data_IF_703233081068
#
_entry.id   IF_703233081068
#
_cell.length_a   1.000
_cell.length_b   1.000
_cell.length_c   1.000
_cell.angle_alpha   90.00
_cell.angle_beta   90.00
_cell.angle_gamma   90.00
#
_symmetry.space_group_name_H-M   'P 1'
#
loop_
_entity.id
_entity.type
_entity.pdbx_description
1 polymer ?
#
# COMPACT_ATOMS: atom_id res chain seq x y z
N UNK A 1 3.62 20.10 14.45
CA UNK A 1 3.26 18.82 14.77
C UNK A 1 3.44 18.77 16.38
N UNK A 2 2.67 18.00 16.58
CA UNK A 2 2.83 17.73 18.29
C UNK A 2 4.30 17.14 18.76
N UNK A 3 4.89 17.56 19.94
CA UNK A 3 6.75 16.48 19.97
C UNK A 3 6.68 15.32 20.39
N UNK A 4 5.71 14.86 20.56
CA UNK A 4 5.14 12.96 20.72
C UNK A 4 5.32 12.17 19.77
N UNK A 5 4.73 13.12 18.04
CA UNK A 5 4.67 12.24 17.13
C UNK A 5 5.89 12.46 16.34
N UNK A 6 6.67 13.76 16.34
CA UNK A 6 8.23 13.76 16.21
C UNK A 6 9.46 12.71 16.88
N UNK A 7 9.10 12.04 18.31
CA UNK A 7 9.88 11.21 18.69
C UNK A 7 9.75 9.84 18.53
N UNK A 8 8.74 9.22 17.82
CA UNK A 8 8.33 8.23 17.15
C UNK A 8 9.07 8.24 15.84
N UNK A 9 8.52 8.92 14.97
CA UNK A 9 9.24 9.21 13.75
C UNK A 9 10.89 9.39 13.66
N UNK A 10 11.26 10.00 14.51
CA UNK A 10 12.31 9.75 14.95
C UNK A 10 13.47 8.50 14.77
N UNK A 11 13.09 7.23 15.84
CA UNK A 11 13.44 6.37 15.77
C UNK A 11 12.71 5.55 14.51
N UNK A 12 12.28 5.51 14.22
CA UNK A 12 11.73 4.82 13.22
C UNK A 12 12.86 5.01 11.46
N UNK A 13 12.89 6.70 11.60
CA UNK A 13 13.63 6.97 10.80
C UNK A 13 15.29 6.55 10.77
N UNK A 14 15.83 6.90 11.78
CA UNK A 14 17.05 5.85 12.48
C UNK A 14 16.90 4.19 11.83
N UNK A 15 16.22 3.54 12.14
CA UNK A 15 15.86 2.31 11.60
C UNK A 15 15.85 2.05 10.24
N UNK A 16 15.42 2.73 9.58
CA UNK A 16 15.09 2.87 8.69
C UNK A 16 16.45 3.01 7.63
N UNK A 17 17.36 4.33 7.90
CA UNK A 17 18.33 4.81 7.52
C UNK A 17 19.12 3.41 7.78
N UNK A 18 19.61 2.53 9.55
CA UNK A 18 20.79 1.51 9.48
C UNK A 18 20.83 0.58 8.35
N UNK A 19 18.97 0.46 7.67
CA UNK A 19 18.62 -0.79 7.09
C UNK A 19 18.80 -0.33 5.63
N UNK A 20 18.94 0.63 5.04
CA UNK A 20 18.77 0.74 3.81
C UNK A 20 20.56 0.88 3.02
N UNK A 21 21.75 1.32 3.49
CA UNK A 21 22.74 0.98 3.15
C UNK A 21 23.12 -0.44 2.72
N UNK A 22 22.94 -1.33 3.40
CA UNK A 22 22.99 -2.81 3.83
C UNK A 22 22.44 -3.41 2.78
N UNK A 23 20.54 -2.66 2.37
CA UNK A 23 20.25 -3.37 1.35
C UNK A 23 20.65 -2.86 -0.40
N UNK A 24 21.01 -1.90 -0.32
CA UNK A 24 21.29 -1.40 -1.49
C UNK A 24 22.43 -2.19 -2.01
N UNK A 25 23.37 -2.15 -1.01
CA UNK A 25 24.59 -2.91 -1.44
C UNK A 25 24.50 -4.63 -1.74
N UNK A 26 24.15 -5.23 -0.81
CA UNK A 26 23.01 -6.29 -0.90
C UNK A 26 22.30 -6.57 -2.55
N UNK A 27 21.49 -5.76 -2.90
CA UNK A 27 20.89 -5.76 -4.33
C UNK A 27 21.89 -4.94 -5.14
N UNK A 28 23.26 -4.58 -4.99
CA UNK A 28 23.98 -4.42 -6.30
C UNK A 28 24.82 -5.88 -6.30
N UNK A 29 25.01 -6.40 -5.15
CA UNK A 29 26.09 -7.37 -5.31
C UNK A 29 25.21 -8.93 -6.10
N UNK A 30 23.64 -8.75 -5.45
CA UNK A 30 22.88 -9.70 -6.38
C UNK A 30 22.74 -9.93 -7.42
N UNK A 31 22.58 -8.47 -8.06
CA UNK A 31 22.63 -8.40 -9.69
C UNK A 31 23.68 -8.02 -10.50
N UNK A 32 24.83 -8.05 -9.68
CA UNK A 32 26.19 -8.16 -10.38
C UNK A 32 26.81 -6.56 -10.75
N UNK A 33 25.66 -5.71 -10.34
CA UNK A 33 26.00 -4.51 -10.78
C UNK A 33 26.66 -3.33 -9.89
N UNK A 34 26.89 -2.41 -10.39
CA UNK A 34 27.58 -1.28 -9.23
C UNK A 34 26.82 -0.24 -9.45
N UNK A 35 26.59 0.40 -8.35
CA UNK A 35 25.42 2.28 -8.55
C UNK A 35 25.97 2.69 -9.75
N UNK A 36 27.44 2.76 -10.23
CA UNK A 36 27.49 3.59 -11.20
C UNK A 36 27.06 2.98 -12.97
N UNK A 37 26.51 1.72 -12.72
CA UNK A 37 26.12 1.18 -13.46
C UNK A 37 24.76 1.65 -13.97
N UNK A 38 24.28 2.13 -12.90
CA UNK A 38 22.72 2.29 -13.21
C UNK A 38 22.80 3.35 -14.19
N UNK A 39 21.16 3.44 -14.94
CA UNK A 39 21.11 4.31 -15.68
C UNK A 39 19.94 5.64 -14.95
N UNK A 40 19.41 4.99 -13.79
CA UNK A 40 18.66 6.20 -13.47
C UNK A 40 18.02 5.26 -11.93
N UNK A 41 17.65 6.41 -10.92
CA UNK A 41 17.22 5.94 -9.57
C UNK A 41 15.50 6.36 -9.56
N UNK A 42 14.69 5.40 -9.15
CA UNK A 42 13.20 5.55 -9.21
C UNK A 42 12.97 5.20 -7.72
N UNK A 43 12.40 6.11 -7.17
CA UNK A 43 11.83 5.70 -5.18
C UNK A 43 10.25 6.08 -5.37
N UNK A 44 9.98 5.70 -4.87
CA UNK A 44 8.14 5.68 -4.05
C UNK A 44 8.14 7.11 -4.00
N UNK A 45 7.16 8.06 -4.20
CA UNK A 45 7.17 9.31 -3.98
C UNK A 45 6.03 9.85 -3.22
N UNK A 46 4.68 8.79 -3.36
CA UNK A 46 3.61 9.12 -2.64
C UNK A 46 2.45 7.62 -3.04
N UNK A 47 1.22 7.93 -2.37
CA UNK A 47 0.89 8.23 -1.00
C UNK A 47 1.73 7.05 -0.20
N UNK A 48 1.41 7.55 1.04
CA UNK A 48 2.02 6.44 1.99
C UNK A 48 2.36 7.50 3.64
N UNK A 49 3.04 7.16 4.57
CA UNK A 49 3.61 7.73 5.18
C UNK A 49 4.65 8.25 5.31
N UNK A 50 4.19 9.48 5.39
CA UNK A 50 5.27 10.63 5.40
C UNK A 50 7.09 10.95 5.64
N UNK A 51 6.84 10.16 6.75
CA UNK A 51 8.12 10.13 7.67
C UNK A 51 9.00 8.74 6.92
N UNK A 52 7.92 7.85 6.22
CA UNK A 52 8.97 6.55 5.72
C UNK A 52 9.23 7.14 4.19
N UNK A 53 8.32 7.78 3.85
CA UNK A 53 8.60 8.31 2.38
C UNK A 53 9.63 9.82 2.26
N UNK A 54 9.80 10.02 3.47
CA UNK A 54 10.78 11.45 3.44
C UNK A 54 12.00 11.04 3.44
N UNK A 55 12.33 9.10 3.87
CA UNK A 55 13.54 8.79 4.34
C UNK A 55 13.94 8.01 2.53
N UNK A 56 13.04 7.76 2.19
CA UNK A 56 13.08 7.40 0.81
C UNK A 56 13.49 8.07 -0.18
N UNK A 57 13.32 9.00 -0.27
CA UNK A 57 13.04 10.05 -0.70
C UNK A 57 14.64 11.54 -1.11
N UNK A 58 14.56 11.44 0.41
CA UNK A 58 15.84 11.76 0.76
C UNK A 58 17.01 11.34 0.44
N UNK A 59 17.29 10.10 1.10
CA UNK A 59 18.29 8.89 0.30
C UNK A 59 18.58 8.26 -1.43
N UNK A 60 17.25 8.83 -2.54
CA UNK A 60 17.32 8.60 -3.33
C UNK A 60 17.74 9.77 -4.32
N UNK A 61 17.20 11.08 -3.92
CA UNK A 61 17.40 12.37 -3.88
C UNK A 61 18.94 12.31 -4.01
N UNK A 62 20.16 12.02 -2.87
CA UNK A 62 21.36 12.13 -2.40
C UNK A 62 22.10 11.13 -3.77
N UNK A 63 21.63 10.10 -3.95
CA UNK A 63 22.52 8.99 -4.92
C UNK A 63 22.55 9.78 -6.19
N UNK A 64 21.43 10.23 -7.02
CA UNK A 64 21.20 10.51 -7.55
C UNK A 64 21.86 11.94 -8.40
N UNK A 65 22.35 13.17 -6.83
CA UNK A 65 22.82 13.70 -7.25
C UNK A 65 24.61 13.56 -7.46
N UNK A 66 24.79 12.40 -6.79
CA UNK A 66 25.91 11.67 -6.28
C UNK A 66 26.33 10.85 -7.48
N UNK A 67 25.72 10.53 -8.22
CA UNK A 67 25.86 9.85 -9.42
C UNK A 67 25.62 10.55 -10.73
N UNK A 68 24.82 11.00 -10.96
CA UNK A 68 24.50 12.47 -11.75
C UNK A 68 23.55 11.31 -12.77
N UNK A 69 22.56 11.01 -11.83
CA UNK A 69 21.63 9.92 -12.99
C UNK A 69 20.16 10.46 -12.89
N UNK A 70 19.15 10.50 -13.85
CA UNK A 70 17.93 11.00 -13.62
C UNK A 70 17.15 10.58 -12.37
N UNK A 71 16.05 11.34 -11.49
CA UNK A 71 15.16 10.63 -11.03
C UNK A 71 13.90 10.67 -10.92
N UNK A 72 13.93 9.79 -10.72
CA UNK A 72 11.76 9.34 -10.84
C UNK A 72 11.22 9.09 -9.69
N UNK A 73 10.13 9.75 -9.26
CA UNK A 73 9.48 9.61 -7.94
C UNK A 73 8.02 8.98 -9.05
N UNK A 74 7.43 7.61 -7.94
CA UNK A 74 7.01 6.66 -8.46
C UNK A 74 5.63 6.74 -7.44
N UNK A 75 4.56 6.90 -8.09
CA UNK A 75 3.42 6.61 -7.02
C UNK A 75 3.19 5.22 -7.08
N UNK A 76 3.04 5.21 -5.75
CA UNK A 76 3.02 3.55 -4.93
C UNK A 76 1.88 2.72 -5.34
N UNK A 77 0.63 3.60 -5.48
CA UNK A 77 -0.87 2.40 -5.69
C UNK A 77 -0.02 2.17 -7.27
N UNK A 78 -0.01 3.10 -8.14
CA UNK A 78 0.52 2.95 -9.89
C UNK A 78 1.39 1.71 -10.03
N UNK A 79 2.55 1.45 -8.91
CA UNK A 79 3.42 0.78 -8.68
C UNK A 79 2.93 -1.00 -8.58
N UNK A 80 1.87 -0.76 -7.48
CA UNK A 80 1.18 -2.38 -7.38
C UNK A 80 0.34 -2.59 -8.76
N UNK A 81 -0.40 -1.78 -9.52
CA UNK A 81 -0.91 -2.26 -11.14
C UNK A 81 0.10 -2.90 -11.36
N UNK A 82 1.66 -1.96 -11.30
CA UNK A 82 2.73 -2.34 -12.51
C UNK A 82 3.13 -3.82 -12.24
N UNK A 83 2.70 -4.32 -11.27
CA UNK A 83 3.20 -5.50 -10.73
C UNK A 83 2.83 -6.64 -12.22
N UNK A 84 1.19 -6.13 -12.44
CA UNK A 84 0.46 -7.97 -13.42
C UNK A 84 1.72 -7.23 -14.85
N UNK A 85 1.76 -6.40 -14.90
CA UNK A 85 2.80 -5.81 -16.46
C UNK A 85 3.91 -6.87 -16.38
N UNK A 86 4.50 -6.81 -15.23
CA UNK A 86 5.99 -7.30 -14.88
C UNK A 86 5.58 -8.87 -15.04
N UNK A 87 4.53 -9.66 -14.75
CA UNK A 87 3.70 -10.76 -14.21
C UNK A 87 3.22 -11.28 -15.41
N UNK A 88 2.28 -10.64 -16.32
CA UNK A 88 1.40 -11.18 -17.48
C UNK A 88 1.54 -10.68 -18.76
N UNK A 89 2.50 -9.39 -18.39
CA UNK A 89 2.93 -8.27 -20.02
C UNK A 89 1.98 -7.40 -20.09
N UNK A 90 1.44 -7.14 -21.29
CA UNK A 90 0.77 -5.86 -21.15
C UNK A 90 -0.60 -5.65 -21.00
N UNK A 91 -1.09 -4.84 -19.46
CA UNK A 91 -2.75 -4.87 -19.28
C UNK A 91 -3.49 -4.31 -20.57
N UNK A 92 -4.74 -4.90 -20.72
CA UNK A 92 -5.75 -4.31 -21.52
C UNK A 92 -6.19 -3.09 -20.70
N UNK A 93 -6.45 -2.13 -22.12
CA UNK A 93 -6.54 -0.27 -21.84
C UNK A 93 -8.12 -0.55 -21.97
N UNK A 94 -8.71 0.61 -20.93
CA UNK A 94 -8.35 0.88 -19.55
C UNK A 94 -8.47 -0.77 -18.70
N UNK A 95 -7.67 -0.50 -17.73
CA UNK A 95 -7.67 -1.45 -15.89
C UNK A 95 -8.33 -0.22 -15.44
N UNK A 96 -9.66 -1.35 -14.77
CA UNK A 96 -10.37 -1.39 -13.23
C UNK A 96 -9.11 -2.03 -12.63
N UNK A 97 -8.36 -1.23 -11.56
CA UNK A 97 -7.78 -1.96 -10.68
C UNK A 97 -8.27 -1.80 -9.00
N UNK A 98 -8.50 -2.96 -8.83
CA UNK A 98 -9.11 -3.20 -7.37
C UNK A 98 -7.68 -3.40 -5.99
N UNK A 99 -7.40 -2.42 -5.27
CA UNK A 99 -6.04 -2.75 -4.27
C UNK A 99 -6.51 -2.75 -3.34
N UNK A 100 -6.64 -4.03 -2.61
CA UNK A 100 -6.70 -4.50 -1.07
C UNK A 100 -5.50 -4.94 -0.34
N UNK A 101 -5.57 -4.47 0.94
CA UNK A 101 -3.95 -4.63 1.44
C UNK A 101 -4.64 -4.20 3.24
N UNK A 102 -3.58 -4.26 3.93
CA UNK A 102 -3.63 -3.86 5.35
C UNK A 102 -3.64 -2.97 5.89
N UNK A 103 -3.42 -2.04 4.47
CA UNK A 103 -3.08 -0.22 4.73
C UNK A 103 -4.07 0.52 3.71
N UNK A 104 -4.68 -0.15 2.74
CA UNK A 104 -5.31 0.01 1.46
C UNK A 104 -6.33 -0.57 0.73
N UNK A 105 -7.74 0.25 0.67
CA UNK A 105 -8.51 -0.34 0.20
C UNK A 105 -9.30 0.76 -0.80
N UNK A 106 -8.62 0.59 -2.35
CA UNK A 106 -8.71 1.39 -2.88
C UNK A 106 -9.35 1.07 -4.66
N UNK A 107 -9.87 1.62 -4.96
CA UNK A 107 -10.38 1.42 -7.13
C UNK A 107 -9.90 2.11 -7.89
N UNK A 108 -9.34 2.03 -8.58
CA UNK A 108 -8.66 2.95 -9.37
C UNK A 108 -8.85 2.54 -11.09
N UNK A 109 -9.15 3.82 -11.68
CA UNK A 109 -8.98 3.50 -13.30
C UNK A 109 -7.83 3.99 -13.50
N UNK A 110 -7.70 3.01 -14.60
CA UNK A 110 -5.94 3.01 -15.42
C UNK A 110 -5.77 3.07 -16.46
N UNK A 111 -6.52 4.27 -17.13
CA UNK A 111 -6.26 3.95 -18.71
C UNK A 111 -4.23 3.96 -19.35
N UNK A 112 -3.61 4.75 -18.38
CA UNK A 112 -2.01 4.36 -18.59
C UNK A 112 -1.45 4.32 -17.28
N UNK A 113 -0.81 2.96 -16.97
CA UNK A 113 0.05 2.80 -15.50
C UNK A 113 0.64 3.72 -15.44
N UNK A 114 1.56 4.27 -16.52
CA UNK A 114 2.32 5.10 -16.48
C UNK A 114 1.88 6.79 -16.22
N UNK A 115 1.33 7.36 -16.90
CA UNK A 115 1.25 8.38 -16.63
C UNK A 115 -0.92 8.82 -16.09
N UNK A 116 -1.59 7.99 -16.29
CA UNK A 116 -2.73 8.26 -15.90
C UNK A 116 -3.48 7.30 -15.40
N UNK A 117 -3.15 7.66 -14.21
CA UNK A 117 -3.94 6.58 -12.57
C UNK A 117 -4.86 7.46 -11.75
N UNK A 118 -6.29 7.25 -12.06
CA UNK A 118 -7.60 8.20 -11.32
C UNK A 118 -8.10 7.41 -10.50
N UNK A 119 -7.85 7.98 -9.18
CA UNK A 119 -9.19 6.90 -7.87
C UNK A 119 -10.25 7.67 -8.41
N UNK A 120 -11.26 6.06 -8.41
CA UNK A 120 -12.32 6.15 -8.63
C UNK A 120 -12.89 6.10 -7.09
N UNK A 121 -12.56 5.48 -5.97
CA UNK A 121 -12.78 5.30 -4.48
C UNK A 121 -11.93 5.08 -3.84
N UNK A 122 -12.15 4.83 -2.34
CA UNK A 122 -11.31 4.62 -1.33
C UNK A 122 -11.74 3.91 -0.74
N UNK A 123 -11.50 3.65 0.70
CA UNK A 123 -12.06 3.29 2.37
C UNK A 123 -11.90 4.44 2.70
N UNK A 124 -13.47 5.25 3.46
CA UNK A 124 -13.56 5.62 4.16
C UNK A 124 -12.97 6.21 5.60
N UNK A 125 -12.95 4.68 5.99
CA UNK A 125 -12.64 4.30 7.60
C UNK A 125 -11.50 3.42 7.74
N UNK A 126 -11.43 2.08 8.13
CA UNK A 126 -10.37 1.27 8.56
C UNK A 126 -10.33 0.58 6.85
N UNK A 127 -8.95 -0.17 6.34
CA UNK A 127 -8.88 -0.96 5.03
C UNK A 127 -9.10 -1.73 5.44
N UNK A 128 -9.59 -3.16 4.34
CA UNK A 128 -10.14 -4.42 4.50
C UNK A 128 -9.26 -5.67 5.76
N UNK A 129 -7.85 -5.17 4.76
CA UNK A 129 -6.91 -6.38 5.83
C UNK A 129 -6.80 -5.14 7.05
N UNK A 130 -7.00 -4.06 7.45
CA UNK A 130 -6.97 -3.69 8.76
C UNK A 130 -8.48 -4.23 9.73
N UNK A 131 -9.24 -3.90 9.29
CA UNK A 131 -10.67 -4.62 9.13
C UNK A 131 -10.70 -6.15 9.78
N UNK A 132 -9.76 -6.66 9.06
CA UNK A 132 -9.50 -8.27 9.23
C UNK A 132 -8.81 -8.57 10.64
N UNK A 133 -7.19 -7.74 10.78
CA UNK A 133 -6.39 -7.81 11.87
C UNK A 133 -7.52 -7.31 13.19
N UNK A 134 -8.29 -6.48 13.15
CA UNK A 134 -8.94 -6.52 13.98
C UNK A 134 -9.91 -7.04 14.48
N UNK A 135 -10.67 -7.93 13.55
CA UNK A 135 -11.85 -8.50 14.10
C UNK A 135 -10.79 -10.08 14.64
N UNK A 136 -9.86 -10.42 13.84
CA UNK A 136 -8.83 -11.49 14.66
C UNK A 136 -8.75 -10.97 16.13
N UNK A 137 -8.38 -10.37 15.91
CA UNK A 137 -7.70 -9.48 17.71
C UNK A 137 -9.18 -9.76 18.21
N UNK A 138 -10.29 -9.31 18.01
CA UNK A 138 -11.22 -9.64 18.76
C UNK A 138 -12.01 -11.17 19.17
N UNK A 139 -11.36 -12.25 18.24
CA UNK A 139 -11.87 -13.65 18.01
C UNK A 139 -10.47 -14.25 18.80
N UNK A 140 -9.33 -13.60 19.27
CA UNK A 140 -8.04 -14.42 20.02
C UNK A 140 -7.21 -15.46 18.44
N UNK A 141 -7.48 -14.85 17.81
CA UNK A 141 -6.75 -15.63 16.76
C UNK A 141 -5.71 -14.36 16.47
N UNK A 142 -4.60 -15.26 15.79
CA UNK A 142 -3.14 -14.63 15.95
C UNK A 142 -3.00 -12.92 14.75
N UNK A 143 -1.99 -12.53 14.82
CA UNK A 143 -1.34 -11.63 13.78
C UNK A 143 -0.73 -12.45 12.55
N UNK A 144 -0.61 -12.17 11.21
CA UNK A 144 -1.54 -11.24 10.77
C UNK A 144 -3.22 -12.04 10.67
N UNK A 145 -4.12 -11.20 11.16
CA UNK A 145 -5.63 -11.38 11.10
C UNK A 145 -5.96 -12.30 9.64
N UNK A 146 -6.01 -11.45 8.54
CA UNK A 146 -6.42 -12.83 7.35
C UNK A 146 -6.44 -13.85 6.99
N UNK A 147 -5.14 -14.20 7.06
CA UNK A 147 -4.45 -15.40 7.26
C UNK A 147 -5.57 -16.95 7.87
N UNK A 148 -5.67 -16.19 9.20
CA UNK A 148 -6.40 -17.00 10.29
C UNK A 148 -7.65 -17.17 10.09
N UNK A 149 -8.43 -16.02 9.83
CA UNK A 149 -9.80 -15.74 9.46
C UNK A 149 -10.31 -16.80 7.90
N UNK A 150 -9.20 -16.35 7.34
CA UNK A 150 -9.35 -17.18 5.95
C UNK A 150 -9.46 -18.79 6.41
N UNK A 151 -8.62 -19.35 7.48
CA UNK A 151 -8.12 -20.50 7.24
C UNK A 151 -9.43 -21.33 8.13
N UNK A 152 -10.02 -20.40 9.04
CA UNK A 152 -11.19 -20.82 10.40
C UNK A 152 -12.45 -21.17 9.11
N UNK A 153 -12.83 -20.02 8.28
CA UNK A 153 -13.81 -20.10 7.47
C UNK A 153 -14.12 -21.03 6.80
N UNK A 154 -12.87 -21.99 6.34
CA UNK A 154 -13.28 -22.65 5.38
C UNK A 154 -14.42 -24.25 5.37
N UNK A 155 -14.65 -24.51 6.77
CA UNK A 155 -15.76 -25.42 7.45
C UNK A 155 -16.57 -24.48 7.50
N UNK A 156 -16.86 -23.08 8.00
CA UNK A 156 -17.58 -22.56 8.61
C UNK A 156 -19.28 -22.63 7.75
N UNK A 157 -19.91 -21.90 8.20
CA UNK A 157 -21.21 -21.85 7.84
C UNK A 157 -21.43 -19.88 7.77
N UNK A 158 -22.55 -19.93 7.01
CA UNK A 158 -22.94 -18.45 6.78
C UNK A 158 -24.61 -18.29 7.91
N UNK A 159 -24.34 -18.10 9.35
CA UNK A 159 -25.42 -18.29 9.76
C UNK A 159 -25.21 -17.01 10.32
N UNK A 160 -24.79 -15.82 10.03
CA UNK A 160 -24.91 -14.55 10.45
C UNK A 160 -24.77 -13.37 9.37
N UNK A 161 -25.48 -12.67 9.04
CA UNK A 161 -26.13 -11.67 8.37
C UNK A 161 -25.62 -10.08 8.76
N UNK A 162 -23.97 -9.95 8.65
CA UNK A 162 -23.47 -8.77 8.95
C UNK A 162 -24.10 -7.50 8.10
N UNK A 163 -23.71 -6.31 9.09
CA UNK A 163 -24.23 -5.34 7.95
C UNK A 163 -23.04 -5.03 6.73
N UNK A 164 -23.81 -4.39 5.78
CA UNK A 164 -22.95 -3.64 4.90
C UNK A 164 -22.17 -2.65 4.77
N UNK A 165 -21.48 -2.19 4.91
CA UNK A 165 -21.27 -0.32 4.42
C UNK A 165 -21.65 -0.06 3.34
N UNK A 166 -21.80 1.21 3.19
CA UNK A 166 -22.44 1.98 2.04
C UNK A 166 -23.64 1.86 1.02
N UNK A 167 -24.07 0.61 1.69
CA UNK A 167 -24.99 0.06 1.14
C UNK A 167 -26.78 0.86 0.91
N UNK A 168 -27.16 2.36 1.83
CA UNK A 168 -28.16 2.99 1.46
C UNK A 168 -28.09 3.80 0.17
N UNK A 169 -29.12 4.00 -0.65
CA UNK A 169 -29.45 4.87 -1.47
C UNK A 169 -29.06 6.23 -1.41
N UNK A 170 -29.16 6.82 -0.44
CA UNK A 170 -27.92 8.04 0.22
C UNK A 170 -26.48 7.84 -0.27
N UNK A 171 -25.76 6.42 0.73
CA UNK A 171 -24.60 6.12 0.09
C UNK A 171 -23.87 6.70 -1.20
N UNK A 172 -24.89 4.93 -1.79
CA UNK A 172 -24.77 5.13 -3.20
C UNK A 172 -24.41 5.83 -3.92
N UNK A 173 -25.14 7.30 -4.14
CA UNK A 173 -25.20 8.52 -4.74
C UNK A 173 -24.21 9.69 -4.72
N UNK A 174 -23.67 9.07 -3.22
CA UNK A 174 -22.20 10.57 -2.65
C UNK A 174 -20.69 9.29 -2.67
N UNK A 175 -21.17 7.96 -2.25
CA UNK A 175 -20.12 7.18 -1.89
C UNK A 175 -20.23 5.84 -2.97
N UNK A 176 -20.19 5.96 -4.02
CA UNK A 176 -20.83 5.09 -5.19
C UNK A 176 -19.74 3.91 -5.46
N UNK A 177 -18.30 4.52 -5.30
CA UNK A 177 -17.05 3.67 -5.17
C UNK A 177 -16.57 3.63 -3.93
N UNK A 178 -16.69 3.67 -3.18
CA UNK A 178 -15.99 3.94 -1.84
C UNK A 178 -16.42 2.49 -0.95
N UNK A 179 -15.52 2.16 0.28
CA UNK A 179 -15.39 1.27 0.63
C UNK A 179 -15.50 1.65 2.73
N UNK A 180 -16.34 1.04 3.45
CA UNK A 180 -15.88 0.98 4.51
C UNK A 180 -16.45 -0.68 5.57
N UNK A 181 -15.47 -0.42 6.57
CA UNK A 181 -15.55 -1.78 7.31
C UNK A 181 -15.43 -1.52 8.52
N UNK A 182 -15.50 -0.37 9.01
CA UNK A 182 -15.64 -0.21 10.78
C UNK A 182 -17.11 -0.66 11.14
N UNK A 183 -18.13 -0.55 10.54
CA UNK A 183 -18.92 -0.73 10.95
C UNK A 183 -19.47 -2.49 10.96
N UNK A 184 -18.65 -3.46 9.94
CA UNK A 184 -18.76 -4.64 10.09
C UNK A 184 -18.09 -5.07 11.52
N UNK A 185 -16.55 -4.56 11.53
CA UNK A 185 -15.80 -4.62 12.71
C UNK A 185 -16.72 -4.59 14.03
N UNK A 186 -17.50 -3.44 13.83
CA UNK A 186 -18.34 -3.19 15.14
C UNK A 186 -19.19 -4.36 15.16
N UNK A 187 -19.93 -4.94 14.45
CA UNK A 187 -21.24 -5.86 14.61
C UNK A 187 -20.27 -7.37 14.80
N UNK A 188 -19.18 -7.91 14.70
CA UNK A 188 -18.49 -8.95 15.18
C UNK A 188 -18.13 -9.21 16.73
#
# INVERSE_FOLDING_TARGET
LPASVALKDAKIVRILQALRVPTIERACARSGVTLRDLDAIAVTSGPGLAGTLMVGVAAAKALALALGKPLYGVNHLAAHVAVDIVEHGALPEPVLAMLVSGGHSSLLLVPDVTDDVRPLGATIDDAAGEAFDKVARVLGLPFPGGPHIDRAARDGQIVIDFPRGLTSGRDMERHRFDFSFSGLKTAV
#
